data_IF_735625793892
#
_entry.id   IF_735625793892
#
_cell.length_a   1.000
_cell.length_b   1.000
_cell.length_c   1.000
_cell.angle_alpha   90.00
_cell.angle_beta   90.00
_cell.angle_gamma   90.00
#
_symmetry.space_group_name_H-M   'P 1'
#
loop_
_entity.id
_entity.type
_entity.pdbx_description
1 polymer ?
#
# COMPACT_ATOMS: atom_id res chain seq x y z
N UNK A 1 -71.68 -3.90 58.01
CA UNK A 1 -72.29 -5.14 57.52
C UNK A 1 -72.31 -4.98 55.80
N UNK A 2 -71.05 -4.42 54.92
CA UNK A 2 -70.73 -4.04 53.77
C UNK A 2 -70.17 -4.56 52.65
N UNK A 3 -70.65 -5.57 51.95
CA UNK A 3 -69.39 -6.27 51.02
C UNK A 3 -68.57 -5.42 50.16
N UNK A 4 -67.39 -5.66 49.88
CA UNK A 4 -66.39 -5.05 48.90
C UNK A 4 -66.72 -6.41 47.88
N UNK A 5 -67.17 -5.36 46.93
CA UNK A 5 -66.79 -5.69 45.09
C UNK A 5 -65.57 -5.83 44.94
N UNK A 6 -64.91 -6.90 43.89
CA UNK A 6 -63.47 -7.34 44.06
C UNK A 6 -63.46 -7.01 42.11
N UNK A 7 -63.45 -5.84 41.68
CA UNK A 7 -63.01 -5.42 40.73
C UNK A 7 -61.54 -6.15 39.63
N UNK A 8 -62.06 -7.12 39.32
CA UNK A 8 -60.15 -7.43 38.55
C UNK A 8 -60.17 -6.99 36.99
N UNK A 9 -59.24 -6.51 36.96
CA UNK A 9 -58.72 -5.18 35.87
C UNK A 9 -57.94 -6.60 35.23
N UNK A 10 -58.06 -6.99 34.03
CA UNK A 10 -57.44 -7.46 33.36
C UNK A 10 -56.43 -6.79 31.91
N UNK A 11 -55.19 -6.43 32.33
CA UNK A 11 -54.00 -5.79 31.64
C UNK A 11 -54.00 -6.93 31.10
N UNK A 12 -53.98 -6.65 29.62
CA UNK A 12 -53.76 -7.13 28.41
C UNK A 12 -52.17 -6.17 27.89
N UNK A 13 -51.62 -7.44 28.25
CA UNK A 13 -50.06 -6.75 27.42
C UNK A 13 -49.48 -7.26 26.61
N UNK A 14 -50.05 -5.97 25.37
CA UNK A 14 -49.58 -6.12 23.65
C UNK A 14 -47.85 -6.65 23.54
N UNK A 15 -47.41 -7.38 23.24
CA UNK A 15 -46.62 -7.84 22.69
C UNK A 15 -45.88 -6.92 21.59
N UNK A 16 -44.86 -6.14 21.40
CA UNK A 16 -44.83 -5.62 20.01
C UNK A 16 -43.44 -6.04 19.72
N UNK A 17 -43.29 -6.95 18.96
CA UNK A 17 -42.30 -8.16 18.42
C UNK A 17 -41.58 -6.88 17.41
N UNK A 18 -40.80 -6.43 17.87
CA UNK A 18 -39.81 -5.51 16.79
C UNK A 18 -39.20 -6.49 16.16
N UNK A 19 -39.51 -6.59 14.78
CA UNK A 19 -38.63 -7.50 13.83
C UNK A 19 -37.94 -6.47 13.06
N UNK A 20 -36.09 -6.98 13.58
CA UNK A 20 -35.02 -6.48 13.21
C UNK A 20 -34.76 -6.85 11.60
N UNK A 21 -34.95 -6.17 10.85
CA UNK A 21 -34.67 -6.65 9.59
C UNK A 21 -33.30 -6.53 9.48
N UNK A 22 -32.80 -8.17 9.49
CA UNK A 22 -31.27 -7.89 9.19
C UNK A 22 -31.56 -7.31 7.28
N UNK A 23 -30.97 -6.64 7.14
CA UNK A 23 -30.09 -5.78 5.70
C UNK A 23 -29.25 -6.81 5.53
N UNK A 24 -29.36 -7.79 4.76
CA UNK A 24 -28.18 -8.71 4.22
C UNK A 24 -27.53 -7.58 2.94
N UNK A 25 -26.02 -6.98 3.69
CA UNK A 25 -25.21 -6.58 2.21
C UNK A 25 -25.40 -7.25 1.19
N UNK A 26 -25.93 -7.26 0.22
CA UNK A 26 -25.65 -7.87 -1.18
C UNK A 26 -23.62 -8.30 -1.04
N UNK A 27 -23.97 -10.03 -1.43
CA UNK A 27 -22.67 -10.41 -1.65
C UNK A 27 -21.85 -9.06 -2.70
N UNK A 28 -20.50 -8.78 -1.90
CA UNK A 28 -19.86 -8.17 -2.95
C UNK A 28 -19.66 -9.28 -4.26
N UNK A 29 -19.69 -8.43 -5.42
CA UNK A 29 -19.30 -9.11 -6.74
C UNK A 29 -17.89 -9.39 -6.67
N UNK A 30 -17.86 -10.81 -6.85
CA UNK A 30 -16.46 -11.50 -7.09
C UNK A 30 -16.28 -11.26 -8.28
N UNK A 31 -15.17 -10.73 -9.21
CA UNK A 31 -14.62 -10.88 -9.85
C UNK A 31 -14.61 -12.45 -10.53
N UNK A 32 -15.06 -12.35 -11.40
CA UNK A 32 -15.48 -13.48 -12.35
C UNK A 32 -14.38 -14.21 -12.93
N UNK A 33 -13.15 -13.68 -12.85
CA UNK A 33 -11.83 -13.72 -14.11
C UNK A 33 -10.83 -13.70 -13.18
N UNK A 34 -9.79 -14.33 -14.05
CA UNK A 34 -8.19 -13.59 -13.53
C UNK A 34 -7.87 -12.23 -13.77
N UNK A 35 -7.27 -11.60 -12.70
CA UNK A 35 -6.91 -10.42 -12.79
C UNK A 35 -5.49 -10.17 -13.93
N UNK A 36 -5.16 -9.06 -14.75
CA UNK A 36 -4.53 -9.39 -15.53
C UNK A 36 -2.64 -9.33 -15.36
N UNK A 37 -2.55 -9.22 -14.00
CA UNK A 37 -1.27 -9.44 -13.35
C UNK A 37 -1.63 -11.47 -13.77
N UNK A 38 -2.16 -12.31 -13.21
CA UNK A 38 -2.36 -13.48 -12.72
C UNK A 38 -1.46 -13.88 -13.78
N UNK A 39 -1.05 -14.18 -15.13
CA UNK A 39 -0.25 -14.91 -15.76
C UNK A 39 1.55 -14.33 -16.15
N UNK A 40 1.67 -13.50 -14.79
CA UNK A 40 3.02 -12.61 -15.12
C UNK A 40 3.48 -13.06 -13.99
N UNK A 41 3.00 -13.42 -12.71
CA UNK A 41 3.07 -13.31 -11.33
C UNK A 41 4.16 -14.23 -10.47
N UNK A 42 4.52 -15.16 -12.03
CA UNK A 42 4.93 -16.54 -11.10
C UNK A 42 3.82 -17.34 -10.08
N UNK A 43 4.73 -17.51 -8.82
CA UNK A 43 4.05 -18.21 -7.72
C UNK A 43 3.82 -17.67 -6.70
N UNK A 44 3.80 -16.15 -7.25
CA UNK A 44 3.07 -15.13 -5.94
C UNK A 44 2.25 -15.16 -5.50
N UNK A 45 1.40 -15.49 -4.23
CA UNK A 45 0.49 -15.40 -3.64
C UNK A 45 -0.40 -14.12 -3.22
N UNK A 46 0.64 -13.13 -2.99
CA UNK A 46 0.23 -11.88 -2.72
C UNK A 46 0.60 -10.69 -3.93
N UNK A 47 -0.55 -10.41 -3.96
CA UNK A 47 -0.55 -9.13 -5.41
C UNK A 47 -1.20 -7.57 -4.84
N UNK A 48 -0.46 -6.53 -4.63
CA UNK A 48 -0.88 -5.26 -4.98
C UNK A 48 -1.00 -4.91 -6.39
N UNK A 49 -2.14 -4.18 -7.33
CA UNK A 49 -2.40 -4.10 -8.37
C UNK A 49 -2.52 -2.57 -8.10
N UNK A 50 -1.92 -1.51 -9.17
CA UNK A 50 -2.14 -0.02 -8.87
C UNK A 50 -2.33 0.29 -10.93
N UNK A 51 -3.45 0.82 -11.07
CA UNK A 51 -4.08 1.16 -12.06
C UNK A 51 -4.33 2.35 -12.32
N UNK A 52 -3.29 3.13 -13.22
CA UNK A 52 -3.61 4.73 -13.25
C UNK A 52 -5.28 5.09 -13.91
N UNK A 53 -5.75 6.16 -13.37
CA UNK A 53 -7.25 6.61 -13.92
C UNK A 53 -7.01 7.77 -14.26
N UNK A 54 -6.09 8.19 -14.40
CA UNK A 54 -5.79 9.63 -14.98
C UNK A 54 -5.02 10.57 -14.61
N UNK A 55 -4.06 11.32 -15.15
CA UNK A 55 -2.49 12.49 -14.37
C UNK A 55 -1.91 11.43 -13.60
N UNK A 56 -1.87 12.10 -12.13
CA UNK A 56 -0.91 11.67 -11.22
C UNK A 56 -1.80 10.84 -10.26
N UNK A 57 -2.84 9.95 -10.73
CA UNK A 57 -4.00 9.35 -9.90
C UNK A 57 -4.02 7.74 -10.39
N UNK A 58 -4.26 7.02 -9.46
CA UNK A 58 -4.56 5.50 -9.62
C UNK A 58 -4.99 5.06 -8.59
N UNK A 59 -5.73 3.97 -8.90
CA UNK A 59 -6.23 2.84 -7.82
C UNK A 59 -5.74 1.95 -7.70
N UNK A 60 -6.01 1.31 -6.63
CA UNK A 60 -4.93 0.19 -5.99
C UNK A 60 -6.50 -0.81 -5.94
N UNK A 61 -5.97 -2.72 -6.00
CA UNK A 61 -6.76 -3.41 -5.07
C UNK A 61 -5.47 -4.40 -4.77
N UNK A 62 -5.80 -5.21 -3.20
CA UNK A 62 -5.09 -6.13 -3.05
C UNK A 62 -5.92 -7.45 -3.22
N UNK A 63 -4.59 -8.53 -3.48
CA UNK A 63 -5.30 -9.38 -4.18
C UNK A 63 -4.42 -10.58 -3.14
N UNK A 64 -5.48 -11.78 -3.12
CA UNK A 64 -4.77 -13.10 -2.02
C UNK A 64 -4.68 -14.75 -3.12
N UNK A 65 -3.54 -15.11 -3.82
CA UNK A 65 -4.00 -16.11 -4.02
C UNK A 65 -4.24 -17.83 -2.95
N UNK A 66 -5.49 -18.10 -4.00
CA UNK A 66 -6.29 -18.94 -3.05
C UNK A 66 -6.15 -20.28 -3.91
N UNK A 67 -6.66 -21.40 -3.33
CA UNK A 67 -7.16 -22.93 -4.32
C UNK A 67 -8.26 -22.60 -5.22
N UNK A 68 -8.79 -21.60 -4.84
CA UNK A 68 -10.08 -21.10 -5.58
C UNK A 68 -9.77 -20.02 -6.60
N UNK A 69 -8.43 -19.57 -6.56
CA UNK A 69 -7.98 -18.68 -7.32
C UNK A 69 -7.72 -17.38 -6.61
N UNK A 70 -7.57 -16.27 -7.67
CA UNK A 70 -7.22 -14.89 -7.26
C UNK A 70 -8.59 -14.11 -6.65
N UNK A 71 -8.19 -13.87 -5.07
CA UNK A 71 -9.40 -13.25 -4.48
C UNK A 71 -8.96 -11.93 -4.38
N UNK A 72 -9.85 -10.83 -4.72
CA UNK A 72 -9.34 -9.77 -4.21
C UNK A 72 -10.21 -8.96 -3.03
N UNK A 73 -9.08 -8.87 -1.65
CA UNK A 73 -9.83 -8.57 -0.49
C UNK A 73 -9.66 -7.28 0.02
N UNK A 74 -8.89 -6.20 -0.98
CA UNK A 74 -9.27 -4.62 -0.43
C UNK A 74 -9.45 -4.50 -2.21
N UNK A 75 -10.18 -3.33 -2.03
CA UNK A 75 -10.80 -2.72 -3.62
C UNK A 75 -10.57 -1.22 -3.43
N UNK A 76 -10.42 -1.15 -4.80
CA UNK A 76 -10.99 1.00 -5.10
C UNK A 76 -9.88 1.88 -4.25
N UNK A 77 -8.99 1.15 -3.62
CA UNK A 77 -7.99 2.27 -2.69
C UNK A 77 -7.71 3.39 -3.68
N UNK A 78 -7.71 4.64 -3.58
CA UNK A 78 -7.21 6.04 -4.10
C UNK A 78 -5.54 5.44 -3.45
N UNK A 79 -4.96 5.96 -4.91
CA UNK A 79 -3.47 6.43 -4.88
C UNK A 79 -2.76 7.26 -5.49
N UNK A 80 -1.97 7.86 -4.83
CA UNK A 80 -1.32 9.16 -5.79
C UNK A 80 0.17 8.34 -6.49
N UNK A 81 0.41 8.47 -7.31
CA UNK A 81 1.30 8.09 -8.47
C UNK A 81 2.36 9.28 -8.96
N UNK A 82 3.45 9.71 -9.67
CA UNK A 82 4.37 10.50 -10.48
C UNK A 82 3.30 11.20 -11.37
N UNK A 83 3.80 12.44 -10.76
CA UNK A 83 3.42 13.58 -10.98
C UNK A 83 3.17 14.00 -12.82
N UNK A 84 4.09 13.32 -13.59
CA UNK A 84 4.05 12.63 -15.09
C UNK A 84 3.23 11.36 -15.28
N UNK A 85 2.28 11.22 -14.47
CA UNK A 85 1.50 9.69 -14.65
C UNK A 85 2.55 8.54 -14.39
N UNK A 86 1.90 7.68 -15.09
CA UNK A 86 2.59 6.49 -15.79
C UNK A 86 3.99 6.44 -16.93
N UNK A 87 4.96 5.76 -16.59
CA UNK A 87 5.83 5.44 -17.59
C UNK A 87 6.14 3.81 -17.88
N UNK A 88 6.23 3.37 -19.50
CA UNK A 88 6.80 2.19 -19.25
C UNK A 88 8.45 1.76 -18.78
N UNK A 89 9.42 3.09 -18.70
CA UNK A 89 10.77 2.79 -18.71
C UNK A 89 10.94 3.46 -17.85
N UNK A 90 11.26 3.46 -16.21
CA UNK A 90 11.97 4.32 -15.24
C UNK A 90 12.89 4.89 -15.59
N UNK A 91 12.97 5.94 -14.84
CA UNK A 91 14.48 6.86 -15.90
C UNK A 91 14.67 7.91 -14.12
N UNK A 92 16.14 8.20 -14.34
CA UNK A 92 16.46 8.80 -13.03
C UNK A 92 16.22 10.28 -13.31
N UNK A 93 15.51 10.93 -12.58
CA UNK A 93 14.46 12.97 -12.66
C UNK A 93 14.04 12.88 -13.42
N UNK A 94 13.02 11.42 -13.97
CA UNK A 94 11.39 11.74 -14.42
C UNK A 94 10.50 11.47 -13.69
N UNK A 95 9.25 12.35 -13.17
CA UNK A 95 8.93 11.94 -11.63
C UNK A 95 7.70 11.44 -12.49
N UNK A 96 7.68 10.15 -13.68
CA UNK A 96 6.77 9.03 -13.83
C UNK A 96 7.05 7.72 -12.88
N UNK A 97 6.18 7.25 -12.21
CA UNK A 97 6.13 5.86 -11.90
C UNK A 97 5.79 4.90 -12.66
N UNK A 98 6.86 3.94 -13.33
CA UNK A 98 7.31 2.69 -13.55
C UNK A 98 6.50 1.73 -13.98
N UNK A 99 5.24 1.01 -14.83
CA UNK A 99 5.26 0.19 -15.44
C UNK A 99 5.77 -0.74 -15.07
N UNK A 100 5.07 -2.22 -14.63
CA UNK A 100 5.53 -3.22 -14.43
C UNK A 100 5.02 -4.30 -13.53
N UNK A 101 6.00 -5.36 -12.67
CA UNK A 101 6.05 -6.09 -11.81
C UNK A 101 7.12 -6.17 -10.90
N UNK A 102 6.84 -5.79 -9.79
CA UNK A 102 8.21 -5.79 -8.89
C UNK A 102 7.79 -6.15 -7.66
N UNK A 103 8.77 -6.32 -6.77
CA UNK A 103 9.14 -7.04 -5.72
C UNK A 103 8.64 -5.95 -4.96
N UNK A 104 8.29 -6.75 -3.65
CA UNK A 104 8.22 -5.80 -2.15
C UNK A 104 9.28 -6.28 -1.54
N UNK A 105 10.36 -5.81 -1.22
CA UNK A 105 11.45 -5.94 -0.83
C UNK A 105 11.63 -6.05 0.81
N UNK A 106 11.51 -4.61 1.41
CA UNK A 106 11.28 -4.65 2.57
C UNK A 106 10.59 -3.60 3.03
N UNK A 107 10.49 -3.27 4.41
CA UNK A 107 9.62 -2.13 4.85
C UNK A 107 10.59 -1.13 5.48
N UNK A 108 10.32 0.45 5.54
CA UNK A 108 11.30 1.43 6.47
C UNK A 108 10.19 2.47 6.83
N UNK A 109 10.52 2.78 7.93
CA UNK A 109 9.78 3.88 8.30
C UNK A 109 10.42 4.88 9.60
N UNK A 110 10.00 6.28 9.78
CA UNK A 110 10.70 7.35 10.95
C UNK A 110 9.73 6.54 12.16
N UNK A 111 8.59 5.94 12.12
CA UNK A 111 7.82 5.38 13.23
C UNK A 111 8.09 4.29 13.05
N UNK A 112 7.81 3.67 14.64
CA UNK A 112 7.87 2.59 14.90
C UNK A 112 7.00 1.17 14.10
N UNK A 113 7.47 0.05 13.96
CA UNK A 113 7.46 -1.17 13.26
C UNK A 113 5.77 -1.69 13.50
N UNK A 114 5.27 -1.29 12.22
CA UNK A 114 3.78 -1.77 12.39
C UNK A 114 3.43 -3.33 12.64
N UNK A 115 4.39 -4.06 12.44
CA UNK A 115 4.54 -5.65 12.48
C UNK A 115 4.31 -6.15 11.45
N UNK A 116 4.33 -6.99 10.96
CA UNK A 116 4.04 -7.85 9.64
C UNK A 116 4.84 -9.06 8.90
N UNK A 117 4.75 -9.85 8.09
CA UNK A 117 6.00 -10.59 7.51
C UNK A 117 7.66 -10.28 6.53
N UNK A 118 7.52 -8.95 6.19
CA UNK A 118 8.37 -8.13 5.75
C UNK A 118 9.73 -7.84 6.76
N UNK A 119 10.66 -7.82 6.74
CA UNK A 119 11.72 -7.16 7.12
C UNK A 119 11.34 -5.72 7.10
N UNK A 120 11.52 -5.03 8.42
CA UNK A 120 11.62 -3.35 9.05
C UNK A 120 12.79 -2.92 9.51
N UNK A 121 12.55 -2.10 9.00
CA UNK A 121 13.67 -1.03 9.33
C UNK A 121 13.33 0.39 9.63
N UNK A 122 13.55 0.60 11.15
CA UNK A 122 13.08 2.12 11.82
C UNK A 122 14.60 3.38 11.17
N UNK A 123 14.03 3.90 10.22
CA UNK A 123 14.78 5.34 9.73
C UNK A 123 15.13 6.16 10.37
N UNK A 124 15.96 7.01 10.51
CA UNK A 124 16.09 8.53 10.85
C UNK A 124 16.80 9.54 10.06
N UNK A 125 17.65 10.46 10.66
CA UNK A 125 18.16 11.69 10.07
C UNK A 125 19.46 11.20 9.30
N UNK A 126 20.46 9.75 9.59
CA UNK A 126 21.54 9.30 9.09
C UNK A 126 20.76 8.57 8.22
N UNK A 127 19.76 8.06 7.62
CA UNK A 127 19.25 7.21 6.70
C UNK A 127 19.12 7.83 5.42
N UNK A 128 20.01 7.51 4.09
CA UNK A 128 19.80 7.92 2.83
C UNK A 128 18.83 6.70 1.55
N UNK A 129 18.57 7.14 0.89
CA UNK A 129 18.85 6.61 -0.74
C UNK A 129 19.83 6.41 -1.08
N UNK A 130 20.77 6.35 -1.68
CA UNK A 130 22.22 6.69 -2.37
C UNK A 130 21.20 6.63 -3.53
N UNK A 131 20.91 7.73 -4.03
CA UNK A 131 20.56 8.55 -5.82
C UNK A 131 21.92 8.47 -6.39
N UNK A 132 23.16 8.73 -6.45
CA UNK A 132 24.37 8.95 -6.57
C UNK A 132 24.58 7.60 -7.89
N UNK A 133 24.29 7.86 -9.32
CA UNK A 133 24.78 7.25 -10.04
C UNK A 133 26.41 6.72 -10.61
N UNK A 134 27.14 7.43 -9.73
CA UNK A 134 28.27 7.37 -9.74
C UNK A 134 28.80 6.84 -8.69
N UNK A 135 27.58 6.10 -7.31
CA UNK A 135 28.26 5.43 -6.25
C UNK A 135 28.00 4.08 -6.74
N UNK A 136 28.73 3.29 -5.96
CA UNK A 136 28.74 1.21 -6.24
C UNK A 136 27.89 1.38 -5.04
N UNK A 137 27.25 2.22 -4.28
CA UNK A 137 25.97 1.80 -3.45
C UNK A 137 24.90 2.23 -4.07
N UNK A 138 24.96 3.02 -5.21
CA UNK A 138 23.34 3.43 -5.95
C UNK A 138 22.31 2.92 -5.99
N UNK A 139 20.93 3.13 -5.60
CA UNK A 139 19.97 2.39 -5.51
C UNK A 139 19.59 1.46 -4.40
N UNK A 140 20.22 2.00 -3.00
CA UNK A 140 20.57 1.28 -2.07
C UNK A 140 20.10 2.19 -0.99
N UNK A 141 19.76 1.47 0.35
CA UNK A 141 19.41 1.94 1.90
C UNK A 141 20.79 2.36 2.26
N UNK A 142 21.53 3.26 2.81
CA UNK A 142 22.60 3.72 3.37
C UNK A 142 22.61 4.34 4.35
N UNK A 143 23.74 4.66 5.72
CA UNK A 143 23.24 4.90 6.96
C UNK A 143 25.15 5.49 7.29
N UNK A 144 24.75 7.18 7.29
CA UNK A 144 26.03 7.85 7.35
C UNK A 144 25.51 9.11 7.56
N UNK A 145 26.29 9.84 8.31
CA UNK A 145 26.19 11.47 8.87
C UNK A 145 26.11 12.24 7.08
N UNK A 146 25.34 13.17 6.70
CA UNK A 146 25.18 13.84 5.54
C UNK A 146 26.76 14.14 5.31
N UNK A 147 27.49 15.01 6.10
CA UNK A 147 28.75 15.23 5.40
C UNK A 147 29.77 14.12 5.42
N UNK A 148 29.87 12.97 5.46
CA UNK A 148 30.35 11.91 5.97
C UNK A 148 29.66 10.68 5.32
N UNK A 149 28.86 10.78 3.88
CA UNK A 149 28.14 9.85 3.19
C UNK A 149 29.43 9.56 2.02
N UNK A 150 30.14 8.64 1.44
CA UNK A 150 30.66 8.64 0.69
C UNK A 150 30.01 8.40 -1.10
N UNK A 151 29.10 9.25 -1.03
CA UNK A 151 28.54 9.06 -2.34
C UNK A 151 27.69 10.73 -2.10
N UNK A 152 27.37 11.68 -2.97
CA UNK A 152 26.45 12.90 -3.01
C UNK A 152 25.44 12.91 -2.29
N UNK A 153 25.16 13.32 -1.60
CA UNK A 153 24.03 13.08 -0.55
C UNK A 153 23.02 14.71 -1.10
N UNK A 154 23.17 14.55 -2.28
CA UNK A 154 22.55 16.21 -3.26
C UNK A 154 22.03 15.41 -4.45
N UNK A 155 22.33 13.77 -4.80
CA UNK A 155 21.81 13.45 -5.60
C UNK A 155 20.90 12.24 -5.13
N UNK A 156 20.56 12.31 -3.92
CA UNK A 156 20.07 11.09 -2.83
C UNK A 156 19.24 11.48 -2.34
N UNK A 157 18.38 10.36 -1.81
CA UNK A 157 17.19 10.70 -0.93
C UNK A 157 17.18 10.74 0.90
N UNK A 158 16.67 11.48 1.68
CA UNK A 158 17.01 11.57 2.41
C UNK A 158 15.57 10.36 3.33
N UNK A 159 15.76 9.66 4.33
CA UNK A 159 14.52 8.42 4.76
C UNK A 159 13.81 9.24 5.84
N UNK A 160 14.10 9.93 6.36
CA UNK A 160 13.69 11.24 7.52
C UNK A 160 12.89 12.38 6.85
N UNK A 161 11.99 11.95 6.52
CA UNK A 161 11.02 12.80 6.33
C UNK A 161 9.62 12.45 6.10
N UNK A 162 8.37 13.16 6.24
CA UNK A 162 6.76 12.89 6.98
C UNK A 162 6.24 11.86 6.09
N UNK A 163 6.68 11.74 5.16
CA UNK A 163 5.69 10.77 3.98
C UNK A 163 6.51 9.87 4.28
N UNK A 164 7.23 9.51 5.06
CA UNK A 164 8.02 8.28 5.12
C UNK A 164 7.93 7.76 6.75
N UNK A 165 6.70 8.18 7.27
CA UNK A 165 6.06 7.65 8.14
C UNK A 165 6.27 6.02 8.26
N UNK A 166 5.29 5.73 7.62
CA UNK A 166 5.52 3.51 6.99
C UNK A 166 6.00 4.00 5.26
N UNK A 167 6.53 3.10 4.98
CA UNK A 167 6.66 3.14 3.66
C UNK A 167 7.70 1.61 2.89
N UNK A 168 7.11 1.42 1.86
CA UNK A 168 8.14 -0.18 1.30
C UNK A 168 8.78 -0.21 0.16
N UNK A 169 9.61 -0.72 0.12
CA UNK A 169 10.41 -0.87 -0.97
C UNK A 169 9.90 -1.52 -1.83
N UNK A 170 9.97 -0.59 -3.23
CA UNK A 170 9.92 -1.64 -4.53
C UNK A 170 10.75 -1.72 -5.28
N UNK A 171 11.33 -3.20 -5.58
CA UNK A 171 12.17 -3.52 -6.65
C UNK A 171 12.44 -3.28 -7.89
N UNK A 172 12.08 -1.77 -8.32
CA UNK A 172 12.52 -1.01 -9.29
C UNK A 172 13.88 -1.15 -9.18
N UNK A 173 14.32 -1.01 -10.79
CA UNK A 173 16.31 -1.29 -11.05
C UNK A 173 17.12 -2.03 -9.74
N UNK A 174 16.61 -3.24 -9.64
CA UNK A 174 17.15 -4.11 -8.87
C UNK A 174 18.62 -4.32 -9.01
N UNK A 175 18.76 -3.96 -10.56
CA UNK A 175 20.22 -4.42 -11.18
C UNK A 175 21.00 -3.26 -10.61
N UNK A 176 20.86 -2.14 -10.21
CA UNK A 176 21.15 -0.21 -10.03
C UNK A 176 22.03 0.07 -11.30
N UNK A 177 21.47 0.27 -12.38
CA UNK A 177 21.98 0.28 -13.87
C UNK A 177 21.56 2.15 -13.69
N UNK A 178 22.77 2.73 -13.83
CA UNK A 178 22.76 4.49 -13.78
C UNK A 178 21.32 4.46 -14.99
N UNK A 179 20.71 5.70 -14.37
CA UNK A 179 20.08 6.22 -15.68
C UNK A 179 18.78 5.41 -15.51
N UNK A 180 18.33 3.97 -14.96
CA UNK A 180 17.16 3.48 -14.71
C UNK A 180 16.20 3.79 -13.83
N UNK A 181 16.49 5.05 -12.93
CA UNK A 181 15.29 5.25 -11.81
C UNK A 181 16.12 4.78 -10.43
N UNK A 182 15.90 5.06 -9.33
CA UNK A 182 16.18 5.39 -7.65
C UNK A 182 15.12 5.40 -7.30
N UNK A 183 15.09 5.02 -5.78
CA UNK A 183 14.36 5.42 -4.98
C UNK A 183 12.67 4.90 -4.69
N UNK A 184 12.77 4.19 -5.39
CA UNK A 184 10.92 3.74 -5.69
C UNK A 184 9.86 3.35 -4.68
N UNK A 185 9.24 3.88 -4.09
CA UNK A 185 8.64 3.04 -3.08
C UNK A 185 6.82 3.48 -2.91
N UNK A 186 6.63 2.56 -2.00
CA UNK A 186 5.28 2.61 -1.72
C UNK A 186 4.95 3.50 0.03
N UNK A 187 4.29 4.49 0.02
CA UNK A 187 4.34 5.29 1.46
C UNK A 187 3.57 6.30 1.38
N UNK A 188 3.40 6.69 2.55
CA UNK A 188 1.98 7.48 3.25
C UNK A 188 1.96 8.82 2.63
N UNK A 189 0.53 8.80 1.92
CA UNK A 189 0.61 10.36 1.25
C UNK A 189 0.44 11.52 2.12
N UNK A 190 0.66 12.84 1.51
CA UNK A 190 0.45 14.10 1.65
C UNK A 190 -1.25 14.78 1.41
N UNK A 191 -1.10 13.85 0.45
CA UNK A 191 -2.19 14.52 -0.63
C UNK A 191 -2.23 14.91 -2.05
N UNK A 192 -0.91 14.43 -2.31
CA UNK A 192 0.33 15.03 -3.68
C UNK A 192 0.39 13.87 -4.39
N UNK A 193 0.70 14.90 -5.72
CA UNK A 193 1.13 13.52 -6.61
C UNK A 193 2.74 13.33 -6.09
N UNK A 194 3.58 12.36 -6.75
CA UNK A 194 4.95 11.95 -6.09
C UNK A 194 5.69 12.41 -7.09
N UNK A 195 7.15 12.12 -6.80
CA UNK A 195 7.96 12.05 -7.94
C UNK A 195 8.52 10.69 -8.51
N UNK A 196 7.65 9.88 -8.40
CA UNK A 196 7.81 8.52 -9.07
C UNK A 196 6.82 7.20 -7.99
N UNK A 197 6.60 7.54 -7.10
CA UNK A 197 6.47 6.58 -5.79
C UNK A 197 5.17 6.51 -6.02
N UNK A 198 4.26 5.12 -5.03
CA UNK A 198 3.06 5.36 -5.41
C UNK A 198 2.77 5.66 -3.60
N UNK A 199 1.77 6.34 -3.08
CA UNK A 199 1.39 6.63 -2.20
C UNK A 199 -0.32 6.66 -1.88
N UNK A 200 -0.05 6.39 -0.35
CA UNK A 200 -1.30 5.95 0.02
C UNK A 200 -1.89 6.34 1.22
N UNK A 201 -3.24 6.86 1.49
CA UNK A 201 -3.05 6.33 3.05
C UNK A 201 -2.53 5.85 4.11
N UNK A 202 -1.86 6.46 4.94
CA UNK A 202 -0.80 5.67 6.08
C UNK A 202 -1.54 4.19 6.68
N UNK A 203 -2.48 4.92 7.54
CA UNK A 203 -3.32 3.75 8.18
C UNK A 203 -3.68 2.41 7.07
N UNK A 204 -4.19 3.15 5.62
CA UNK A 204 -4.46 1.76 4.67
C UNK A 204 -2.91 0.85 4.48
N UNK A 205 -1.82 1.82 4.31
CA UNK A 205 -0.70 1.05 4.32
C UNK A 205 0.04 0.52 5.67
N UNK A 206 -0.51 0.55 6.46
CA UNK A 206 -0.12 -0.22 7.33
C UNK A 206 -0.66 -1.69 7.84
N UNK A 207 -1.96 -1.25 7.22
CA UNK A 207 -2.86 -3.02 6.98
C UNK A 207 -2.37 -3.64 5.79
N UNK A 208 -2.22 -3.03 4.86
CA UNK A 208 -1.39 -3.40 3.81
C UNK A 208 0.04 -4.38 4.55
N UNK A 209 0.69 -3.35 4.87
CA UNK A 209 1.97 -3.85 5.41
C UNK A 209 2.08 -5.18 6.56
N UNK A 210 1.53 -5.43 7.20
CA UNK A 210 0.92 -6.48 8.48
C UNK A 210 0.46 -7.63 7.69
N UNK A 211 -0.15 -7.22 6.17
CA UNK A 211 -0.81 -8.67 5.76
C UNK A 211 0.37 -9.05 4.72
N UNK A 212 0.91 -8.18 4.42
CA UNK A 212 2.63 -8.71 3.59
C UNK A 212 2.96 -9.92 3.53
N UNK A 213 3.67 -10.46 3.25
CA UNK A 213 4.63 -11.69 3.22
C UNK A 213 6.00 -11.58 2.19
N UNK A 214 6.97 -12.01 2.18
CA UNK A 214 7.86 -12.53 1.69
C UNK A 214 7.50 -13.36 0.22
N UNK A 215 7.76 -12.43 -0.87
CA UNK A 215 7.45 -12.55 -1.77
C UNK A 215 6.20 -12.08 -2.21
N UNK A 216 5.55 -11.25 -1.74
CA UNK A 216 4.73 -10.15 -2.43
C UNK A 216 5.15 -9.08 -3.41
N UNK A 217 4.12 -8.81 -4.59
CA UNK A 217 4.47 -7.92 -5.59
C UNK A 217 3.47 -6.57 -5.83
N UNK A 218 4.16 -5.72 -6.27
CA UNK A 218 3.30 -4.80 -6.77
C UNK A 218 3.10 -4.72 -8.56
N UNK A 219 2.25 -5.02 -8.52
CA UNK A 219 1.63 -4.79 -10.05
C UNK A 219 1.50 -3.61 -10.93
N UNK A 220 1.76 -2.95 -11.79
CA UNK A 220 1.35 -1.73 -12.38
C UNK A 220 0.95 -1.19 -13.81
N UNK A 221 0.22 -0.60 -13.89
CA UNK A 221 -0.09 -0.33 -15.25
C UNK A 221 -1.38 0.70 -15.79
N UNK A 222 -1.61 1.18 -16.53
CA UNK A 222 -2.83 1.81 -17.19
C UNK A 222 -4.07 1.11 -17.23
#
# INVERSE_FOLDING_TARGET
MIALDDGSVRRLLASLAAGCLLLAAPPAARATGNPWFAGSVGNATQVISVVGVGGSSARMDVWQQSTAGWQPIGVGIPAHIGSAGLTPQAKDGDPATPMGIFTLDYVFGTAPSPGGGLQYVQVGPDDWWDGDEKSPTFNTHQRCQKDQCPFDTSASENLDIPEYVHSVVMGVNKSRVPGDGSAFFMHSTDGGPTAGCVAIDDGTLVQMIRWMRPGALVAIAK
#
